data_IF_298794290416
#
_entry.id   IF_298794290416
#
_cell.length_a   1.000
_cell.length_b   1.000
_cell.length_c   1.000
_cell.angle_alpha   90.00
_cell.angle_beta   90.00
_cell.angle_gamma   90.00
#
_symmetry.space_group_name_H-M   'P 1'
#
loop_
_entity.id
_entity.type
_entity.pdbx_description
1 polymer ?
#
# COMPACT_ATOMS: atom_id res chain seq x y z
N UNK A 1 -16.73 18.75 4.94
CA UNK A 1 -17.45 17.57 5.79
C UNK A 1 -18.59 17.14 6.31
N UNK A 2 -19.25 18.15 6.33
CA UNK A 2 -20.52 17.85 6.99
C UNK A 2 -21.59 16.58 6.44
N UNK A 3 -21.13 16.27 5.02
CA UNK A 3 -22.02 14.72 4.54
C UNK A 3 -21.82 13.69 5.09
N UNK A 4 -20.35 13.93 5.75
CA UNK A 4 -19.91 12.09 6.15
C UNK A 4 -20.67 11.91 7.80
N UNK A 5 -21.12 10.28 7.89
CA UNK A 5 -21.54 10.07 9.11
C UNK A 5 -20.44 10.17 10.23
N UNK A 6 -20.60 10.04 11.26
CA UNK A 6 -19.47 9.98 12.56
C UNK A 6 -19.44 8.86 13.06
N UNK A 7 -18.29 8.33 13.73
CA UNK A 7 -16.75 9.52 13.11
C UNK A 7 -16.82 9.45 11.73
N UNK A 8 -16.00 10.79 11.65
CA UNK A 8 -15.89 10.57 9.83
C UNK A 8 -14.51 10.34 9.65
N UNK A 9 -14.45 9.75 8.52
CA UNK A 9 -13.50 8.81 8.04
C UNK A 9 -12.98 9.91 6.37
N UNK A 10 -11.88 9.93 6.32
CA UNK A 10 -11.66 11.06 5.59
C UNK A 10 -9.44 10.59 4.90
N UNK A 11 -10.35 10.15 4.00
CA UNK A 11 -9.12 8.73 2.80
C UNK A 11 -8.51 10.04 1.79
N UNK A 12 -7.24 10.21 2.19
CA UNK A 12 -5.82 11.25 1.58
C UNK A 12 -5.45 10.34 0.49
N UNK A 13 -5.04 10.57 -0.99
CA UNK A 13 -4.69 10.28 -1.35
C UNK A 13 -3.87 10.87 -2.74
N UNK A 14 -2.82 12.19 -1.78
CA UNK A 14 -2.19 13.18 -2.81
C UNK A 14 -0.81 12.63 -2.80
N UNK A 15 0.70 13.28 -3.40
CA UNK A 15 1.66 12.96 -3.14
C UNK A 15 1.91 13.42 -1.89
N UNK A 16 3.10 12.39 -1.60
CA UNK A 16 3.57 12.25 -0.63
C UNK A 16 4.72 14.03 -0.17
N UNK A 17 4.80 13.69 1.23
CA UNK A 17 5.36 14.71 2.06
C UNK A 17 4.28 16.37 2.18
N UNK A 18 5.12 17.33 1.92
CA UNK A 18 4.08 18.56 2.23
C UNK A 18 2.99 18.73 1.89
N UNK A 19 2.07 17.99 0.67
CA UNK A 19 0.90 18.14 0.11
C UNK A 19 0.27 17.34 0.81
N UNK A 20 0.85 16.22 1.52
CA UNK A 20 -0.58 15.26 2.67
C UNK A 20 -0.81 16.49 4.01
N UNK A 21 0.64 17.01 4.29
CA UNK A 21 0.51 18.05 5.23
C UNK A 21 -0.49 18.96 5.50
N UNK A 22 -0.25 19.79 4.08
CA UNK A 22 -1.07 20.88 3.84
C UNK A 22 -2.56 20.75 3.74
N UNK A 23 -3.10 18.97 3.60
CA UNK A 23 -4.65 18.45 3.35
C UNK A 23 -4.76 18.42 5.18
N UNK A 24 -4.01 17.85 5.68
CA UNK A 24 -3.97 17.50 7.17
C UNK A 24 -4.78 19.13 7.92
N UNK A 25 -3.79 20.08 7.09
CA UNK A 25 -3.77 21.42 8.12
C UNK A 25 -5.19 22.17 8.06
N UNK A 26 -5.71 21.80 6.58
CA UNK A 26 -6.93 22.26 5.85
C UNK A 26 -8.02 21.46 6.61
N UNK A 27 -7.92 19.89 7.28
CA UNK A 27 -9.24 18.85 7.54
C UNK A 27 -9.46 18.91 9.15
N UNK A 28 -7.99 19.35 9.66
CA UNK A 28 -7.87 19.53 11.18
C UNK A 28 -9.00 20.54 11.75
N UNK A 29 -9.33 21.77 11.44
CA UNK A 29 -10.37 22.69 12.24
C UNK A 29 -11.82 22.67 11.52
N UNK A 30 -11.89 21.63 10.64
CA UNK A 30 -13.20 21.21 10.33
C UNK A 30 -13.61 19.02 11.13
N UNK A 31 -13.00 18.47 11.58
CA UNK A 31 -13.01 17.61 12.44
C UNK A 31 -13.36 17.83 13.57
N UNK A 32 -14.17 16.54 14.24
CA UNK A 32 -14.11 16.83 16.12
C UNK A 32 -13.15 15.23 16.58
N UNK A 33 -13.37 15.77 17.59
CA UNK A 33 -12.73 14.10 18.33
C UNK A 33 -13.60 12.76 18.03
N UNK A 34 -12.74 12.04 17.78
CA UNK A 34 -12.95 10.79 17.19
C UNK A 34 -12.96 10.30 15.96
N UNK A 35 -13.16 11.99 14.97
CA UNK A 35 -12.86 11.62 13.58
C UNK A 35 -11.24 10.97 13.26
N UNK A 36 -11.24 10.16 11.65
CA UNK A 36 -9.99 9.38 11.81
C UNK A 36 -9.65 9.88 10.23
N UNK A 37 -8.24 10.13 10.17
CA UNK A 37 -7.87 10.84 8.55
C UNK A 37 -7.06 9.58 8.68
N UNK A 38 -6.72 9.16 6.86
CA UNK A 38 -6.36 8.28 6.48
C UNK A 38 -5.39 8.58 5.22
N UNK A 39 -3.92 8.18 5.47
CA UNK A 39 -3.03 8.37 4.50
C UNK A 39 -3.11 7.27 3.88
N UNK A 40 -3.43 7.32 2.60
CA UNK A 40 -3.34 6.20 1.84
C UNK A 40 -1.84 6.30 0.57
N UNK A 41 -1.03 7.35 0.65
CA UNK A 41 0.22 7.53 -0.29
C UNK A 41 1.27 6.61 -0.04
N UNK A 42 1.99 6.80 -0.82
CA UNK A 42 3.62 6.09 -0.13
C UNK A 42 4.51 6.95 0.96
N UNK A 43 4.08 7.67 1.78
CA UNK A 43 4.59 8.66 2.45
C UNK A 43 5.53 7.61 3.56
N UNK A 44 6.58 8.10 4.04
CA UNK A 44 7.14 7.49 4.82
C UNK A 44 7.15 7.42 6.33
N UNK A 45 7.36 6.59 6.75
CA UNK A 45 6.85 5.88 8.02
C UNK A 45 6.62 6.74 9.71
N UNK A 46 7.90 7.51 9.43
CA UNK A 46 7.95 8.32 10.22
C UNK A 46 7.37 9.66 10.03
N UNK A 47 7.34 10.15 9.43
CA UNK A 47 6.46 11.07 9.05
C UNK A 47 4.86 10.79 9.23
N UNK A 48 3.95 9.48 9.06
CA UNK A 48 3.01 8.70 9.86
C UNK A 48 3.20 8.74 11.18
N UNK A 49 4.46 8.28 12.05
CA UNK A 49 4.50 8.91 13.17
C UNK A 49 4.56 9.69 14.38
N UNK A 50 5.09 10.93 13.12
CA UNK A 50 4.71 12.54 13.45
C UNK A 50 3.49 12.83 13.57
N UNK A 51 2.82 12.48 12.25
CA UNK A 51 1.23 12.56 12.26
C UNK A 51 0.67 12.23 13.15
N UNK A 52 0.66 11.28 13.72
CA UNK A 52 -0.12 10.64 14.56
C UNK A 52 -0.21 11.14 16.07
N UNK A 53 1.12 11.42 16.14
CA UNK A 53 1.55 11.93 17.94
C UNK A 53 1.20 12.98 17.14
N UNK A 54 0.85 14.00 16.72
CA UNK A 54 0.75 15.46 16.54
C UNK A 54 -0.87 15.47 16.55
N UNK A 55 -1.94 15.20 15.70
CA UNK A 55 -3.03 14.92 15.62
C UNK A 55 -3.82 13.86 16.76
N UNK A 56 -3.29 12.65 17.50
CA UNK A 56 -4.03 12.50 18.60
C UNK A 56 -3.56 13.60 20.29
N UNK A 57 -2.98 14.64 19.82
CA UNK A 57 -3.70 16.10 21.23
C UNK A 57 -4.36 16.50 20.51
N UNK A 58 -5.45 16.16 19.55
CA UNK A 58 -6.60 16.96 19.39
C UNK A 58 -7.86 16.15 19.07
N UNK A 59 -7.18 14.96 19.89
CA UNK A 59 -8.58 13.73 19.58
C UNK A 59 -8.45 13.05 18.81
N UNK A 60 -8.10 13.54 17.89
CA UNK A 60 -7.84 12.54 16.37
C UNK A 60 -7.06 11.18 16.16
N UNK A 61 -7.97 10.71 15.26
CA UNK A 61 -7.19 9.49 14.81
C UNK A 61 -6.40 9.40 13.55
N UNK A 62 -4.99 9.33 13.27
CA UNK A 62 -4.65 9.41 12.01
C UNK A 62 -3.88 7.85 12.17
N UNK A 63 -4.14 6.85 10.79
CA UNK A 63 -3.90 5.85 9.87
C UNK A 63 -3.14 5.67 8.75
N UNK A 64 -2.10 5.65 8.87
CA UNK A 64 -1.38 5.20 7.44
C UNK A 64 -1.35 3.86 6.77
N UNK A 65 -2.15 3.98 5.71
CA UNK A 65 -2.25 2.83 4.85
C UNK A 65 -1.30 2.33 3.67
N UNK A 66 -1.03 1.53 3.83
CA UNK A 66 -0.10 0.94 2.22
C UNK A 66 -1.22 0.21 1.70
N UNK A 67 -1.13 0.88 0.08
CA UNK A 67 -1.96 0.13 -1.10
C UNK A 67 -0.89 -0.40 -1.82
N UNK A 68 -1.07 -1.47 -2.45
CA UNK A 68 -0.19 -2.19 -3.51
C UNK A 68 -1.34 -2.92 -4.29
N UNK A 69 -0.65 -3.14 -5.78
CA UNK A 69 -2.00 -3.76 -6.85
C UNK A 69 -2.13 -2.64 -8.34
N UNK A 70 -0.94 -1.11 -8.36
CA UNK A 70 -1.52 -0.40 -9.45
C UNK A 70 -2.90 -0.04 -9.59
N UNK A 71 -3.22 0.81 -10.76
CA UNK A 71 -4.44 1.08 -11.24
C UNK A 71 -5.30 -0.04 -11.46
N UNK A 72 -5.13 -0.72 -12.16
CA UNK A 72 -6.13 -2.31 -12.23
C UNK A 72 -6.18 -2.38 -10.47
N UNK A 73 -5.42 -3.10 -9.76
CA UNK A 73 -5.64 -3.45 -8.84
C UNK A 73 -6.20 -2.75 -7.67
N UNK A 74 -6.01 -1.25 -7.71
CA UNK A 74 -6.96 -0.21 -7.10
C UNK A 74 -8.34 -0.30 -7.30
N UNK A 75 -8.79 -0.61 -8.54
CA UNK A 75 -9.92 -0.58 -8.83
C UNK A 75 -10.63 -2.20 -8.61
N UNK A 76 -10.20 -3.12 -8.58
CA UNK A 76 -10.36 -4.13 -8.80
C UNK A 76 -10.27 -5.47 -7.46
N UNK A 77 -9.73 -5.04 -6.06
CA UNK A 77 -8.92 -5.18 -5.06
C UNK A 77 -7.54 -5.16 -4.76
N UNK A 78 -6.85 -4.39 -4.05
CA UNK A 78 -5.58 -3.84 -3.35
C UNK A 78 -5.12 -4.87 -2.40
N UNK A 79 -3.97 -4.75 -2.43
CA UNK A 79 -3.20 -4.96 -0.75
C UNK A 79 -3.34 -4.08 -0.15
N UNK A 80 -4.03 -3.98 0.85
CA UNK A 80 -4.18 -2.73 1.74
C UNK A 80 -3.26 -3.27 3.31
N UNK A 81 -2.46 -2.41 3.93
CA UNK A 81 -1.67 -2.53 4.41
C UNK A 81 -2.02 -1.39 5.95
N UNK A 82 -3.05 -1.49 6.67
CA UNK A 82 -3.36 -0.47 7.55
C UNK A 82 -2.25 -0.58 8.95
N UNK A 83 -1.89 0.91 9.34
CA UNK A 83 -0.83 0.92 10.49
C UNK A 83 -1.67 1.81 11.25
N UNK A 84 -2.09 2.25 12.31
CA UNK A 84 -2.49 2.90 12.93
C UNK A 84 -3.24 2.41 14.90
N UNK A 85 -3.86 3.04 15.71
CA UNK A 85 -4.50 2.45 16.97
C UNK A 85 -5.52 1.19 16.72
N UNK A 86 -5.32 -0.13 17.62
CA UNK A 86 -6.72 -0.61 17.02
C UNK A 86 -7.94 -0.26 16.96
N UNK A 87 -8.10 0.93 17.66
CA UNK A 87 -9.90 0.99 17.72
C UNK A 87 -10.33 1.72 16.27
N UNK A 88 -8.96 2.73 15.89
CA UNK A 88 -8.83 2.85 13.75
C UNK A 88 -8.93 1.71 13.11
N UNK A 89 -8.40 0.62 13.76
CA UNK A 89 -8.56 -0.14 12.90
C UNK A 89 -9.83 -1.36 13.02
N UNK A 90 -10.22 -0.96 14.17
CA UNK A 90 -12.04 -1.47 14.34
C UNK A 90 -13.26 -0.78 13.55
N UNK A 91 -13.31 0.66 13.53
CA UNK A 91 -13.78 1.62 12.64
C UNK A 91 -13.40 0.85 11.47
N UNK A 92 -12.45 0.69 10.36
CA UNK A 92 -11.75 0.56 9.33
C UNK A 92 -11.89 -0.28 8.85
N UNK A 93 -11.41 -1.31 9.09
CA UNK A 93 -11.18 -3.08 9.30
C UNK A 93 -11.79 -3.64 7.84
N UNK A 94 -13.25 -3.48 8.72
CA UNK A 94 -14.48 -3.99 7.63
C UNK A 94 -14.53 -3.63 6.06
N UNK A 95 -14.50 -2.54 6.26
CA UNK A 95 -14.20 -1.34 4.90
C UNK A 95 -13.32 -2.07 4.29
N UNK A 96 -12.05 -1.79 4.88
CA UNK A 96 -10.89 -2.09 4.23
C UNK A 96 -10.56 -3.47 3.42
N UNK A 97 -10.99 -4.70 4.57
CA UNK A 97 -11.15 -5.99 4.00
C UNK A 97 -12.07 -6.59 2.95
N UNK A 98 -12.98 -5.76 2.69
CA UNK A 98 -14.03 -6.02 1.77
C UNK A 98 -13.62 -5.10 0.57
N UNK A 99 -12.60 -4.35 0.49
CA UNK A 99 -12.55 -3.40 -1.06
C UNK A 99 -11.16 -4.44 -1.08
N UNK A 100 -10.35 -5.02 -0.48
CA UNK A 100 -8.61 -5.70 -0.52
C UNK A 100 -9.05 -6.47 -1.84
N UNK A 101 -8.40 -7.02 -2.46
CA UNK A 101 -8.22 -8.60 -3.24
C UNK A 101 -8.22 -9.84 -1.88
N UNK A 102 -8.83 -10.21 -2.42
CA UNK A 102 -8.98 -11.78 -1.76
C UNK A 102 -8.38 -13.01 -2.71
N UNK A 103 -7.57 -13.74 -1.36
CA UNK A 103 -6.92 -15.41 -2.21
C UNK A 103 -8.13 -16.43 -1.14
N UNK A 104 -7.77 -17.08 -1.15
CA UNK A 104 -8.84 -18.38 -0.33
C UNK A 104 -9.53 -18.48 0.40
N UNK A 105 -10.68 -17.09 -0.07
CA UNK A 105 -11.81 -16.32 0.90
C UNK A 105 -10.87 -15.82 1.65
N UNK A 106 -9.88 -14.94 1.91
CA UNK A 106 -9.09 -14.23 2.82
C UNK A 106 -8.50 -13.25 2.42
N UNK A 107 -9.40 -11.81 2.96
CA UNK A 107 -8.63 -10.59 2.20
C UNK A 107 -7.33 -10.46 2.47
N UNK A 108 -6.84 -9.50 1.19
CA UNK A 108 -5.24 -8.95 1.99
C UNK A 108 -5.05 -7.99 2.56
N UNK A 109 -5.63 -7.70 3.54
CA UNK A 109 -5.80 -6.31 4.30
C UNK A 109 -5.80 -6.96 5.91
N UNK A 110 -4.95 -6.89 6.63
CA UNK A 110 -4.62 -6.84 7.76
C UNK A 110 -4.09 -6.07 8.63
N UNK A 111 -4.93 -5.39 10.34
CA UNK A 111 -3.92 -4.93 11.07
C UNK A 111 -2.83 -5.22 10.91
N UNK A 112 -1.65 -4.06 10.54
CA UNK A 112 -0.43 -4.13 10.35
C UNK A 112 0.32 -4.02 12.10
N UNK A 113 -0.05 -3.32 12.95
CA UNK A 113 0.35 -2.47 14.06
C UNK A 113 0.27 -1.12 14.33
N UNK A 114 0.45 -0.23 14.97
CA UNK A 114 0.47 0.87 15.53
C UNK A 114 1.13 1.87 14.50
N UNK A 115 0.73 3.19 14.86
CA UNK A 115 1.39 4.40 14.08
C UNK A 115 1.66 3.98 12.87
N UNK A 116 3.41 3.93 12.67
CA UNK A 116 4.02 3.98 10.99
C UNK A 116 4.19 2.72 10.21
N UNK A 117 3.13 1.70 11.18
CA UNK A 117 3.60 -0.11 11.11
C UNK A 117 3.30 -0.41 9.96
N UNK A 118 1.86 0.63 9.09
CA UNK A 118 1.56 0.40 7.94
C UNK A 118 2.49 0.36 6.35
N UNK A 119 2.76 1.85 6.76
CA UNK A 119 3.48 2.69 5.87
C UNK A 119 4.85 2.02 5.66
N UNK A 120 5.66 1.41 7.30
CA UNK A 120 6.54 0.75 7.02
C UNK A 120 6.34 -0.35 6.22
N UNK A 121 6.00 -1.60 6.53
CA UNK A 121 5.22 -2.73 5.87
C UNK A 121 5.25 -2.39 4.16
N UNK A 122 4.90 -0.97 3.29
CA UNK A 122 4.79 -1.01 2.47
C UNK A 122 6.27 -0.54 1.59
N UNK A 123 6.87 0.00 2.61
CA UNK A 123 8.07 0.42 2.06
C UNK A 123 9.04 -0.87 1.88
N UNK A 124 8.84 -1.54 2.73
CA UNK A 124 9.93 -2.62 2.66
C UNK A 124 8.88 -3.92 1.44
N UNK A 125 7.79 -3.73 1.12
CA UNK A 125 6.85 -4.17 0.09
C UNK A 125 7.82 -3.96 -1.53
N UNK A 126 7.52 -2.84 -1.56
CA UNK A 126 8.89 -2.16 -2.71
C UNK A 126 10.03 -2.28 -2.67
N UNK A 127 10.94 -2.44 -0.96
CA UNK A 127 12.11 -2.66 -1.81
C UNK A 127 12.32 -3.92 -2.00
N UNK A 128 11.47 -5.44 -1.46
CA UNK A 128 11.05 -6.62 -1.66
C UNK A 128 11.27 -6.51 -3.88
N UNK A 129 10.25 -5.74 -4.33
CA UNK A 129 9.42 -5.62 -5.67
C UNK A 129 10.80 -5.35 -6.40
N UNK A 130 11.74 -3.80 -5.95
CA UNK A 130 13.27 -3.70 -6.67
C UNK A 130 13.64 -4.84 -6.55
N UNK A 131 14.32 -5.88 -5.41
CA UNK A 131 14.98 -6.76 -5.89
C UNK A 131 14.79 -8.18 -6.68
N UNK A 132 13.50 -8.30 -6.68
CA UNK A 132 13.10 -9.17 -7.44
C UNK A 132 12.74 -8.58 -8.99
N UNK A 133 12.50 -7.39 -9.52
CA UNK A 133 12.81 -6.90 -10.91
C UNK A 133 14.15 -6.75 -10.72
N UNK A 134 15.13 -6.76 -10.58
CA UNK A 134 16.55 -6.43 -10.40
C UNK A 134 17.14 -7.84 -10.79
N UNK A 135 16.74 -9.14 -10.26
CA UNK A 135 17.06 -10.29 -10.70
C UNK A 135 16.54 -10.80 -11.73
N UNK A 136 15.24 -10.66 -12.27
CA UNK A 136 14.50 -11.06 -13.59
C UNK A 136 15.07 -10.31 -14.22
N UNK A 137 15.71 -8.71 -14.41
CA UNK A 137 16.58 -8.08 -15.37
C UNK A 137 17.80 -8.51 -15.68
N UNK A 138 18.49 -9.31 -14.64
CA UNK A 138 19.96 -10.18 -14.34
C UNK A 138 19.63 -11.15 -15.44
N UNK A 139 18.45 -11.68 -15.27
CA UNK A 139 18.11 -13.28 -15.41
C UNK A 139 17.87 -12.50 -17.42
N UNK A 140 16.96 -11.71 -17.36
CA UNK A 140 17.22 -11.29 -19.14
C UNK A 140 18.21 -10.99 -19.55
N UNK A 141 19.19 -10.57 -18.86
CA UNK A 141 20.60 -10.25 -19.79
C UNK A 141 21.64 -11.31 -19.61
N UNK A 142 21.13 -12.30 -19.01
CA UNK A 142 22.39 -13.55 -18.85
C UNK A 142 21.92 -14.55 -19.84
N UNK A 143 20.40 -14.59 -20.21
CA UNK A 143 20.39 -15.31 -21.04
C UNK A 143 20.40 -14.45 -22.42
N UNK A 144 20.59 -13.17 -22.63
CA UNK A 144 21.19 -12.48 -23.68
C UNK A 144 22.49 -12.39 -23.99
N UNK A 145 23.45 -11.27 -23.26
CA UNK A 145 24.63 -11.79 -23.47
C UNK A 145 25.42 -13.03 -23.00
N UNK A 146 24.93 -13.72 -22.05
CA UNK A 146 25.76 -14.84 -21.88
C UNK A 146 25.56 -15.80 -22.71
N UNK A 147 23.92 -16.46 -22.91
CA UNK A 147 23.56 -17.27 -23.48
C UNK A 147 22.90 -17.38 -25.29
N UNK A 148 23.47 -16.11 -26.01
CA UNK A 148 23.03 -15.40 -27.18
C UNK A 148 21.14 -15.75 -27.53
N UNK A 149 20.48 -15.96 -26.61
CA UNK A 149 18.98 -15.77 -26.66
C UNK A 149 18.34 -14.50 -26.80
N UNK A 150 17.92 -14.54 -27.90
CA UNK A 150 16.56 -13.18 -28.34
C UNK A 150 15.73 -12.57 -27.75
N UNK A 151 15.29 -11.76 -27.45
CA UNK A 151 13.98 -11.27 -26.35
C UNK A 151 13.05 -12.37 -27.29
N UNK A 152 12.66 -12.71 -28.15
CA UNK A 152 11.25 -13.73 -28.29
C UNK A 152 11.57 -14.56 -27.90
N UNK A 153 12.53 -15.77 -27.82
CA UNK A 153 12.56 -16.97 -27.51
C UNK A 153 12.71 -16.65 -25.84
N UNK A 154 13.07 -16.10 -24.98
CA UNK A 154 13.17 -15.25 -23.84
C UNK A 154 11.83 -15.36 -23.18
N UNK A 155 11.13 -14.83 -23.82
CA UNK A 155 9.69 -14.56 -23.82
C UNK A 155 9.11 -16.18 -23.02
N UNK A 156 9.52 -17.18 -24.48
CA UNK A 156 8.83 -18.52 -23.98
C UNK A 156 9.04 -19.02 -22.91
N UNK A 157 10.78 -19.06 -22.25
CA UNK A 157 11.41 -19.25 -20.90
C UNK A 157 10.61 -18.55 -19.95
N UNK A 158 10.33 -17.42 -19.87
CA UNK A 158 9.41 -16.80 -18.90
C UNK A 158 8.27 -17.35 -18.51
N UNK A 159 7.58 -17.35 -19.91
CA UNK A 159 6.33 -18.22 -19.80
C UNK A 159 6.43 -19.80 -19.22
N UNK A 160 7.02 -19.77 -19.26
CA UNK A 160 7.32 -21.54 -18.64
C UNK A 160 7.73 -21.76 -17.46
N UNK A 161 8.33 -20.56 -16.93
CA UNK A 161 8.86 -20.27 -15.64
C UNK A 161 7.68 -19.51 -14.59
N UNK A 162 6.57 -19.02 -15.73
CA UNK A 162 5.75 -18.81 -15.12
C UNK A 162 4.39 -19.60 -14.38
N UNK A 163 4.55 -20.86 -15.23
CA UNK A 163 3.92 -22.14 -15.19
C UNK A 163 4.24 -23.15 -13.86
N UNK A 164 5.57 -22.68 -13.37
CA UNK A 164 5.82 -23.22 -12.42
C UNK A 164 6.50 -22.46 -10.99
N UNK A 165 7.75 -23.30 -10.15
CA UNK A 165 7.35 -22.18 -8.70
C UNK A 165 7.58 -21.20 -8.68
N UNK A 166 8.26 -20.21 -10.30
CA UNK A 166 8.58 -19.17 -10.13
C UNK A 166 7.20 -17.76 -10.50
N UNK A 167 5.65 -18.80 -10.22
CA UNK A 167 4.55 -18.34 -11.25
C UNK A 167 4.40 -16.99 -10.22
N UNK A 168 4.25 -15.50 -10.87
CA UNK A 168 4.36 -14.33 -10.08
C UNK A 168 3.83 -13.45 -11.28
N UNK A 169 3.00 -12.19 -10.92
CA UNK A 169 2.50 -11.05 -11.50
C UNK A 169 4.42 -10.94 -12.36
N UNK A 170 5.53 -10.39 -11.46
CA UNK A 170 6.35 -9.62 -12.02
C UNK A 170 7.18 -10.47 -13.34
N UNK A 171 6.55 -12.50 -13.08
CA UNK A 171 7.35 -12.93 -14.06
C UNK A 171 6.27 -13.19 -15.16
N UNK A 172 4.79 -12.87 -15.27
CA UNK A 172 4.02 -12.79 -16.33
C UNK A 172 3.91 -11.39 -17.06
N UNK A 173 4.40 -9.97 -16.57
CA UNK A 173 5.11 -8.93 -17.08
C UNK A 173 6.20 -9.09 -18.31
N UNK A 174 7.52 -10.01 -17.86
CA UNK A 174 8.31 -9.44 -17.96
C UNK A 174 8.80 -10.42 -19.44
#
# INVERSE_FOLDING_TARGET
VDSLEKPRRVLIMVKAGKPVDSVIEQLEPLLEAGDIIIDAGNSHYEDTRRREAALAKKDLHFVGIGVSGGEEGALNGPSIMPGGSKESYDALGPLLEKIAAHVDGKPCCAWIGTDGAGHFVKMVHNGIEYADMQVIGEAFDLLRSGAGIEPADQAKIFEEWNKGELASFLIEIS
#
